data_IF_773365485903
#
_entry.id   IF_773365485903
#
_cell.length_a   1.000
_cell.length_b   1.000
_cell.length_c   1.000
_cell.angle_alpha   90.00
_cell.angle_beta   90.00
_cell.angle_gamma   90.00
#
_symmetry.space_group_name_H-M   'P 1'
#
loop_
_entity.id
_entity.type
_entity.pdbx_description
1 polymer ?
#
# COMPACT_ATOMS: atom_id res chain seq x y z
N UNK A 1 -11.55 3.75 -9.87
CA UNK A 1 -9.80 3.56 -10.49
C UNK A 1 -9.54 4.76 -11.43
N UNK A 2 -8.42 5.12 -11.14
CA UNK A 2 -7.55 6.31 -12.42
C UNK A 2 -6.52 5.79 -12.86
N UNK A 3 -6.29 5.73 -14.05
CA UNK A 3 -5.16 5.24 -14.95
C UNK A 3 -4.67 6.36 -15.51
N UNK A 4 -3.49 6.61 -15.85
CA UNK A 4 -2.56 7.56 -16.49
C UNK A 4 -1.47 6.38 -17.28
N UNK A 5 -1.09 6.93 -18.32
CA UNK A 5 -0.47 6.15 -19.43
C UNK A 5 1.34 6.20 -18.81
N UNK A 6 1.98 5.69 -18.88
CA UNK A 6 3.69 5.85 -18.21
C UNK A 6 4.19 6.38 -19.35
N UNK A 7 5.00 7.26 -18.75
CA UNK A 7 5.63 8.63 -19.26
C UNK A 7 7.08 7.28 -20.43
N UNK A 8 7.71 6.19 -19.59
CA UNK A 8 8.54 6.02 -20.47
C UNK A 8 8.09 4.53 -21.02
N UNK A 9 7.27 4.10 -20.75
CA UNK A 9 6.84 2.06 -20.63
C UNK A 9 5.57 2.18 -21.55
N UNK A 10 5.16 0.86 -22.62
CA UNK A 10 3.18 1.15 -22.75
C UNK A 10 3.03 0.38 -21.52
N UNK A 11 2.63 0.93 -20.19
CA UNK A 11 1.96 0.41 -19.83
C UNK A 11 1.21 1.59 -18.96
N UNK A 12 -0.04 1.14 -17.70
CA UNK A 12 -0.46 2.16 -17.19
C UNK A 12 0.13 2.10 -15.91
N UNK A 13 0.11 3.25 -15.43
CA UNK A 13 0.21 3.58 -13.87
C UNK A 13 -1.66 3.71 -13.18
N UNK A 14 -1.76 3.18 -12.29
CA UNK A 14 -3.07 3.04 -11.29
C UNK A 14 -3.12 3.22 -9.96
N UNK A 15 -4.11 4.19 -9.68
CA UNK A 15 -4.35 4.50 -8.27
C UNK A 15 -6.01 4.15 -8.22
N UNK A 16 -6.06 2.89 -6.82
CA UNK A 16 -6.88 2.94 -6.47
C UNK A 16 -7.90 4.03 -5.36
N UNK A 17 -9.13 3.50 -5.55
CA UNK A 17 -9.82 4.65 -4.37
C UNK A 17 -9.92 3.52 -2.98
N UNK A 18 -10.24 4.27 -2.22
CA UNK A 18 -10.06 3.13 -0.84
C UNK A 18 -10.94 2.14 -0.86
N UNK A 19 -12.28 2.18 -1.33
CA UNK A 19 -12.83 0.96 -1.53
C UNK A 19 -12.74 -0.19 -2.87
N UNK A 20 -11.89 0.68 -3.69
CA UNK A 20 -11.51 -0.35 -4.67
C UNK A 20 -10.14 -1.10 -3.99
N UNK A 21 -9.13 -0.74 -2.89
CA UNK A 21 -8.12 -1.17 -2.30
C UNK A 21 -8.73 -2.34 -1.59
N UNK A 22 -10.14 -1.93 -0.78
CA UNK A 22 -10.86 -3.05 -0.29
C UNK A 22 -11.29 -4.06 -0.81
N UNK A 23 -11.93 -4.12 -2.46
CA UNK A 23 -12.56 -4.74 -3.04
C UNK A 23 -11.18 -6.16 -3.68
N UNK A 24 -9.62 -5.11 -3.82
CA UNK A 24 -8.86 -5.87 -4.04
C UNK A 24 -8.26 -7.06 -3.01
N UNK A 25 -8.25 -6.44 -1.39
CA UNK A 25 -8.06 -7.19 -0.31
C UNK A 25 -9.42 -8.18 -0.22
N UNK A 26 -10.04 -8.20 -0.69
CA UNK A 26 -11.54 -9.02 -0.28
C UNK A 26 -10.77 -10.62 -1.69
N UNK A 27 -10.49 -9.79 -2.89
CA UNK A 27 -10.05 -10.81 -3.89
C UNK A 27 -8.80 -11.52 -3.59
N UNK A 28 -8.02 -11.32 -2.48
CA UNK A 28 -7.08 -11.99 -2.14
C UNK A 28 -7.15 -14.13 -1.89
N UNK A 29 -6.86 -14.69 -2.35
CA UNK A 29 -6.48 -15.72 -2.67
C UNK A 29 -6.83 -16.91 -1.09
N UNK A 30 -6.09 -15.71 -0.20
CA UNK A 30 -6.01 -16.58 1.34
C UNK A 30 -5.62 -15.45 2.06
N UNK A 31 -5.00 -16.05 3.52
CA UNK A 31 -4.89 -14.53 4.07
C UNK A 31 -3.65 -14.05 3.99
N UNK A 32 -2.52 -15.10 3.65
CA UNK A 32 -1.24 -14.53 3.59
C UNK A 32 -1.39 -13.62 2.20
N UNK A 33 -1.90 -13.87 1.12
CA UNK A 33 -1.83 -12.89 0.04
C UNK A 33 -3.15 -11.68 0.43
N UNK A 34 -3.60 -11.77 1.41
CA UNK A 34 -4.66 -10.42 1.90
C UNK A 34 -3.16 -9.83 2.95
N UNK A 35 -2.46 -10.79 3.38
CA UNK A 35 -1.17 -9.46 4.95
C UNK A 35 -0.40 -8.61 3.24
N UNK A 36 0.01 -9.67 2.59
CA UNK A 36 1.27 -9.35 1.32
C UNK A 36 0.31 -8.14 0.60
N UNK A 37 -0.85 -8.00 0.03
CA UNK A 37 -1.61 -7.00 -0.61
C UNK A 37 -1.63 -5.94 0.02
N UNK A 38 -2.22 -5.77 1.51
CA UNK A 38 -2.39 -5.17 2.26
C UNK A 38 -1.33 -4.30 3.15
N UNK A 39 0.20 -4.59 3.00
CA UNK A 39 1.34 -3.99 3.56
C UNK A 39 1.59 -3.31 2.07
N UNK A 40 1.38 -3.56 1.01
CA UNK A 40 1.60 -2.75 0.12
C UNK A 40 0.49 -1.51 -0.16
N UNK A 41 -1.01 -1.89 -0.13
CA UNK A 41 -1.51 -1.16 -0.19
C UNK A 41 -2.04 0.04 1.01
N UNK A 42 -1.46 -0.19 2.20
CA UNK A 42 -2.53 0.14 3.22
C UNK A 42 -0.68 0.48 4.66
N UNK A 43 0.14 -0.01 4.27
CA UNK A 43 1.28 0.84 5.02
C UNK A 43 2.55 1.34 3.69
N UNK A 44 2.22 1.26 2.45
CA UNK A 44 2.66 1.77 1.40
C UNK A 44 4.45 0.93 1.05
N UNK A 45 4.70 -0.32 1.80
CA UNK A 45 5.66 -1.29 1.06
C UNK A 45 5.99 -1.15 -0.12
N UNK A 46 7.19 -1.43 -0.45
CA UNK A 46 7.83 -2.08 -1.68
C UNK A 46 7.72 -3.77 -1.62
N UNK A 47 7.51 -4.21 -2.97
CA UNK A 47 7.38 -6.02 -3.09
C UNK A 47 8.83 -6.40 -2.34
N UNK A 48 9.89 -5.62 -2.64
CA UNK A 48 11.04 -6.15 -1.57
C UNK A 48 10.95 -6.18 -0.20
N UNK A 49 10.64 -5.16 0.19
CA UNK A 49 10.13 -5.05 1.95
C UNK A 49 9.22 -6.14 2.48
N UNK A 50 8.24 -6.13 1.84
CA UNK A 50 6.84 -7.09 2.18
C UNK A 50 7.68 -8.43 2.28
N UNK A 51 8.26 -8.98 1.54
CA UNK A 51 8.85 -10.55 1.82
C UNK A 51 9.53 -10.82 3.28
N UNK A 52 10.15 -9.69 3.82
CA UNK A 52 11.22 -9.22 5.07
C UNK A 52 10.23 -9.23 6.22
N UNK A 53 8.62 -9.34 6.19
CA UNK A 53 8.29 -8.17 7.04
C UNK A 53 7.83 -9.70 8.20
N UNK A 54 7.71 -9.62 9.37
CA UNK A 54 7.81 -10.67 10.56
C UNK A 54 6.86 -9.99 11.54
N UNK A 55 6.04 -11.04 12.17
CA UNK A 55 5.09 -10.73 13.23
C UNK A 55 5.60 -9.24 14.07
N UNK A 56 7.49 -9.56 14.54
CA UNK A 56 7.55 -8.90 15.65
C UNK A 56 8.02 -7.49 15.04
N UNK A 57 8.00 -7.36 13.48
CA UNK A 57 8.03 -5.83 13.09
C UNK A 57 6.45 -5.04 13.39
N UNK A 58 5.75 -5.64 13.72
CA UNK A 58 4.44 -4.81 14.66
C UNK A 58 4.52 -4.50 15.57
N UNK A 59 4.88 -2.76 15.59
CA UNK A 59 5.08 -2.38 17.59
C UNK A 59 4.02 -1.29 17.81
N UNK A 60 3.61 -1.36 18.86
CA UNK A 60 2.71 0.00 20.02
C UNK A 60 3.78 0.63 19.99
N UNK A 61 3.63 2.25 19.60
CA UNK A 61 4.12 2.80 20.37
C UNK A 61 3.18 4.09 20.92
N UNK A 62 3.84 5.37 21.26
CA UNK A 62 3.00 6.63 21.23
C UNK A 62 2.19 7.12 20.34
N UNK A 63 2.80 6.91 19.17
CA UNK A 63 2.01 7.71 17.90
C UNK A 63 0.92 6.50 17.48
N UNK A 64 1.17 5.25 18.17
CA UNK A 64 0.15 4.33 17.50
C UNK A 64 0.63 3.01 17.50
N UNK A 65 0.29 1.92 16.56
CA UNK A 65 0.61 1.08 15.87
C UNK A 65 1.29 1.18 14.94
N UNK A 66 2.66 0.94 14.34
CA UNK A 66 3.65 0.51 13.16
C UNK A 66 4.12 -0.31 13.03
N UNK A 67 4.22 -0.08 11.68
CA UNK A 67 5.20 -1.10 11.48
C UNK A 67 6.70 -0.78 10.94
N UNK A 68 7.77 -1.45 11.58
CA UNK A 68 9.25 -1.05 11.52
C UNK A 68 9.87 -1.86 10.12
N UNK A 69 9.92 -1.14 9.02
CA UNK A 69 11.12 -1.40 8.22
C UNK A 69 12.46 -1.46 7.87
N UNK A 70 13.11 -2.25 8.29
CA UNK A 70 14.73 -2.18 8.60
C UNK A 70 15.69 -1.97 7.15
N UNK A 71 15.05 -3.04 6.18
CA UNK A 71 15.93 -2.88 4.66
C UNK A 71 15.23 -1.73 3.84
N UNK A 72 14.85 -0.54 4.27
CA UNK A 72 14.33 0.19 2.88
C UNK A 72 15.26 0.29 1.34
N UNK A 73 14.98 1.00 0.85
CA UNK A 73 16.22 1.30 -0.31
C UNK A 73 17.27 2.30 0.17
N UNK A 74 18.47 1.26 0.35
CA UNK A 74 19.46 2.11 0.58
C UNK A 74 19.89 1.54 2.16
N UNK A 75 19.08 0.58 2.74
CA UNK A 75 19.51 -0.05 4.15
C UNK A 75 18.96 0.85 5.43
N UNK A 76 17.68 1.42 4.87
CA UNK A 76 17.58 2.45 5.98
C UNK A 76 16.21 1.99 6.41
N UNK A 77 16.03 2.27 8.01
CA UNK A 77 15.23 2.21 8.28
C UNK A 77 14.30 3.03 8.85
N UNK A 78 12.93 2.74 8.68
CA UNK A 78 11.64 3.69 9.14
C UNK A 78 10.52 3.17 9.99
N UNK A 79 9.46 3.88 10.61
CA UNK A 79 8.43 3.36 10.43
C UNK A 79 7.52 3.69 9.91
N UNK A 80 6.04 3.03 9.39
CA UNK A 80 5.03 3.48 8.63
C UNK A 80 3.88 3.14 9.41
N UNK A 81 2.83 4.16 9.30
CA UNK A 81 1.32 3.70 10.17
C UNK A 81 0.78 2.40 9.77
N UNK A 82 0.30 1.74 10.93
CA UNK A 82 -0.12 0.20 10.74
C UNK A 82 -1.87 0.13 10.91
N UNK A 83 -2.67 -0.65 9.86
CA UNK A 83 -4.12 -0.34 10.22
C UNK A 83 -4.75 -1.46 11.16
N UNK A 84 -5.15 -0.89 11.92
CA UNK A 84 -5.15 -1.89 13.15
C UNK A 84 -5.78 -3.20 12.59
N UNK A 85 -6.69 -3.41 11.96
CA UNK A 85 -7.18 -4.48 11.38
C UNK A 85 -5.95 -5.42 10.31
N UNK A 86 -5.39 -4.77 9.66
CA UNK A 86 -4.36 -5.49 8.88
C UNK A 86 -3.31 -6.33 10.58
N UNK A 87 -2.79 -5.42 11.26
CA UNK A 87 -2.22 -5.52 12.57
C UNK A 87 -2.88 -7.13 13.22
N UNK A 88 -4.45 -6.37 13.43
CA UNK A 88 -5.08 -7.42 14.16
C UNK A 88 -4.72 -8.68 13.19
N UNK A 89 -5.39 -8.71 12.11
CA UNK A 89 -5.19 -10.55 11.36
C UNK A 89 -3.61 -10.76 10.97
N UNK A 90 -2.09 -10.07 11.13
CA UNK A 90 -1.19 -10.48 11.12
C UNK A 90 -0.72 -11.15 12.93
N UNK A 91 -1.38 -10.72 14.00
CA UNK A 91 -1.28 -11.48 15.38
C UNK A 91 -2.03 -12.71 15.13
N UNK A 92 -2.84 -12.73 14.48
CA UNK A 92 -4.32 -13.79 14.66
C UNK A 92 -3.51 -14.76 13.62
N UNK A 93 -2.44 -14.49 12.68
CA UNK A 93 -1.38 -15.47 11.88
C UNK A 93 -0.47 -15.99 12.69
N UNK A 94 0.25 -15.37 13.46
CA UNK A 94 0.91 -15.03 13.97
C UNK A 94 0.65 -16.33 15.30
N UNK A 95 -0.57 -16.15 15.95
CA UNK A 95 -0.89 -16.86 17.31
C UNK A 95 -0.94 -18.47 16.69
N UNK A 96 -1.24 -18.50 15.39
CA UNK A 96 -2.27 -19.46 14.69
C UNK A 96 -0.58 -20.67 13.86
N UNK A 97 0.22 -19.94 13.90
CA UNK A 97 1.17 -20.61 12.87
C UNK A 97 2.39 -20.72 14.27
N UNK A 98 2.13 -20.44 15.32
CA UNK A 98 2.90 -21.53 16.10
C UNK A 98 4.31 -21.39 16.32
N UNK A 99 5.29 -20.46 15.16
CA UNK A 99 6.16 -20.47 14.61
C UNK A 99 7.13 -18.83 15.48
N UNK A 100 8.07 -18.94 15.23
CA UNK A 100 9.00 -17.43 16.16
C UNK A 100 8.74 -16.48 15.66
N UNK A 101 7.99 -15.36 16.15
CA UNK A 101 7.68 -13.89 15.86
C UNK A 101 8.83 -13.28 14.78
N UNK A 102 10.07 -13.47 14.61
CA UNK A 102 10.79 -13.44 13.45
C UNK A 102 10.21 -14.03 11.96
N UNK A 103 9.78 -14.94 12.31
CA UNK A 103 9.08 -15.96 10.88
C UNK A 103 8.57 -14.54 9.62
N UNK A 104 9.03 -15.03 8.87
CA UNK A 104 8.06 -13.80 7.68
C UNK A 104 7.11 -14.00 7.39
N UNK A 105 5.94 -13.59 7.05
CA UNK A 105 4.61 -13.80 7.52
C UNK A 105 4.29 -14.20 5.79
N UNK A 106 4.91 -13.95 4.32
CA UNK A 106 4.91 -14.82 3.33
C UNK A 106 5.83 -15.78 2.95
N UNK A 107 5.24 -17.03 3.03
CA UNK A 107 6.54 -18.00 2.66
C UNK A 107 7.47 -18.07 0.77
N UNK A 108 7.23 -16.91 1.09
CA UNK A 108 8.20 -16.69 -0.48
C UNK A 108 9.04 -15.52 -0.12
N UNK A 109 10.35 -15.49 -0.73
CA UNK A 109 11.06 -14.78 -0.47
C UNK A 109 11.57 -13.73 -2.02
N UNK A 110 10.83 -14.16 -3.02
CA UNK A 110 10.13 -13.92 -4.78
C UNK A 110 9.46 -12.58 -4.79
N UNK A 111 9.77 -11.59 -4.92
CA UNK A 111 9.83 -10.25 -5.57
C UNK A 111 8.30 -10.83 -7.03
N UNK A 112 8.43 -11.42 -7.39
CA UNK A 112 8.02 -12.18 -8.50
C UNK A 112 6.71 -13.01 -8.20
N UNK A 113 6.43 -13.33 -7.15
CA UNK A 113 5.65 -13.60 -6.72
C UNK A 113 4.35 -12.94 -6.14
N UNK A 114 5.26 -12.12 -5.35
CA UNK A 114 3.78 -11.23 -4.78
C UNK A 114 3.07 -10.23 -6.17
N UNK A 115 3.95 -10.04 -7.00
CA UNK A 115 3.34 -9.72 -8.31
C UNK A 115 2.15 -10.57 -8.82
N UNK A 116 2.24 -11.91 -8.98
CA UNK A 116 1.61 -13.00 -9.39
C UNK A 116 0.04 -12.83 -8.61
N UNK A 117 0.45 -12.54 -7.33
CA UNK A 117 -0.86 -12.54 -6.74
C UNK A 117 -1.94 -11.45 -6.76
N UNK A 118 -0.67 -9.88 -7.26
CA UNK A 118 -2.02 -8.80 -7.37
C UNK A 118 -2.66 -9.03 -8.56
N UNK A 119 -1.57 -9.69 -9.97
CA UNK A 119 -2.38 -10.13 -10.77
C UNK A 119 -3.49 -11.13 -10.87
N UNK A 120 -3.48 -12.30 -10.18
CA UNK A 120 -4.39 -12.80 -9.80
C UNK A 120 -5.58 -12.21 -9.43
N UNK A 121 -5.62 -11.44 -8.21
CA UNK A 121 -6.85 -10.85 -7.91
C UNK A 121 -7.07 -9.53 -8.74
N UNK A 122 -6.38 -9.21 -9.51
CA UNK A 122 -6.88 -8.05 -10.67
C UNK A 122 -7.27 -8.64 -11.51
N UNK A 123 -7.39 -9.79 -11.88
CA UNK A 123 -7.49 -10.77 -13.38
C UNK A 123 -9.38 -11.54 -12.62
N UNK A 124 -9.30 -11.76 -11.22
CA UNK A 124 -10.95 -11.85 -10.85
C UNK A 124 -11.81 -10.30 -10.72
N UNK A 125 -11.02 -9.77 -10.25
CA UNK A 125 -11.74 -8.11 -10.43
C UNK A 125 -12.18 -7.93 -11.76
N UNK A 126 -11.09 -8.43 -12.62
CA UNK A 126 -11.73 -7.79 -14.01
C UNK A 126 -12.68 -8.42 -15.14
N UNK A 127 -12.66 -9.68 -14.48
CA UNK A 127 -13.74 -10.70 -14.84
C UNK A 127 -15.27 -10.19 -14.53
N UNK A 128 -15.16 -9.34 -13.11
CA UNK A 128 -16.46 -9.08 -12.52
C UNK A 128 -17.08 -7.85 -13.05
N UNK A 129 -16.17 -7.22 -14.04
CA UNK A 129 -16.57 -5.76 -14.72
C UNK A 129 -16.15 -4.81 -15.33
N UNK A 130 -14.71 -4.55 -14.61
CA UNK A 130 -13.77 -3.42 -15.31
C UNK A 130 -12.24 -3.98 -15.29
N UNK A 131 -12.29 -3.84 -17.09
CA UNK A 131 -11.30 -4.37 -17.69
C UNK A 131 -9.56 -3.52 -16.90
N UNK A 132 -9.93 -2.26 -16.46
CA UNK A 132 -8.97 -1.89 -16.15
C UNK A 132 -7.96 -2.32 -15.00
N UNK A 133 -8.65 -3.36 -14.14
CA UNK A 133 -8.12 -3.98 -13.07
C UNK A 133 -6.33 -4.74 -13.38
N UNK A 134 -6.96 -4.77 -15.06
CA UNK A 134 -5.36 -6.01 -15.37
C UNK A 134 -4.17 -5.14 -15.53
N UNK A 135 -4.76 -3.71 -15.74
CA UNK A 135 -3.08 -2.79 -15.52
C UNK A 135 -2.31 -2.96 -14.33
N UNK A 136 -3.12 -3.32 -13.29
CA UNK A 136 -2.46 -3.12 -11.88
C UNK A 136 -1.54 -3.74 -11.50
N UNK A 137 0.13 -3.15 -10.93
CA UNK A 137 1.07 -3.59 -10.59
C UNK A 137 1.47 -3.71 -8.93
N UNK A 138 1.52 -4.89 -8.44
CA UNK A 138 2.54 -4.40 -7.15
C UNK A 138 2.40 -2.54 -6.45
N UNK A 139 3.69 -2.26 -7.43
CA UNK A 139 3.78 -0.44 -7.26
C UNK A 139 3.27 0.39 -6.89
N UNK A 140 1.77 0.12 -7.72
CA UNK A 140 0.75 0.74 -7.96
C UNK A 140 -0.44 0.55 -6.23
N UNK A 141 -0.07 0.00 -5.74
CA UNK A 141 -0.47 -0.11 -4.63
C UNK A 141 0.15 0.44 -3.31
N UNK A 142 1.58 1.05 -4.01
CA UNK A 142 1.81 2.09 -2.98
C UNK A 142 2.21 3.47 -3.41
N UNK A 143 2.00 3.77 -4.54
CA UNK A 143 1.04 4.89 -5.17
C UNK A 143 -0.23 5.27 -4.77
N UNK A 144 -1.02 4.22 -4.79
CA UNK A 144 -2.15 4.35 -3.91
C UNK A 144 -2.43 4.77 -2.92
N UNK A 145 -1.55 4.13 -1.81
CA UNK A 145 -1.45 4.38 -0.63
C UNK A 145 -0.61 6.28 -0.33
N UNK A 146 0.31 6.49 -1.26
CA UNK A 146 0.56 7.96 -1.01
C UNK A 146 -0.32 8.78 -1.45
N UNK A 147 -1.20 8.64 -2.40
CA UNK A 147 -2.20 9.49 -2.81
C UNK A 147 -3.32 9.16 -2.30
N UNK A 148 -3.58 8.47 -1.39
CA UNK A 148 -4.78 8.13 0.00
C UNK A 148 -4.21 9.00 0.86
N UNK A 149 -2.89 8.63 1.52
CA UNK A 149 -2.63 10.36 2.48
C UNK A 149 -2.78 11.29 2.02
N UNK A 150 -2.34 11.64 1.07
CA UNK A 150 -3.23 13.22 0.64
C UNK A 150 -4.16 14.00 0.82
N UNK A 151 -5.35 12.59 0.00
CA UNK A 151 -6.35 12.99 -0.05
C UNK A 151 -7.04 12.74 1.34
N UNK A 152 -6.72 12.42 2.31
CA UNK A 152 -6.92 12.25 3.67
C UNK A 152 -5.79 13.79 4.61
N UNK A 153 -5.64 14.83 3.93
CA UNK A 153 -5.04 15.91 4.50
C UNK A 153 -3.46 15.57 5.38
N UNK A 154 -2.77 13.97 5.02
CA UNK A 154 -1.51 14.08 5.75
C UNK A 154 -0.44 14.89 5.76
N UNK A 155 0.14 15.21 6.62
CA UNK A 155 1.23 15.99 5.85
C UNK A 155 2.01 15.92 4.94
N UNK A 156 2.85 16.49 3.41
CA UNK A 156 3.74 15.95 3.19
C UNK A 156 4.99 15.24 3.20
N UNK A 157 5.66 15.70 4.46
CA UNK A 157 6.99 15.36 4.89
C UNK A 157 6.31 14.46 5.67
N UNK A 158 5.73 14.13 6.79
CA UNK A 158 5.23 12.73 7.57
C UNK A 158 4.72 11.92 6.41
N UNK A 159 4.21 12.33 5.70
CA UNK A 159 4.20 10.50 4.53
C UNK A 159 5.35 10.25 3.72
N UNK A 160 6.05 11.49 3.51
CA UNK A 160 7.43 10.99 2.89
C UNK A 160 8.51 10.25 3.86
N UNK A 161 8.26 10.98 5.22
CA UNK A 161 8.89 10.20 6.36
C UNK A 161 8.84 8.72 6.51
N UNK A 162 7.08 8.52 6.53
CA UNK A 162 6.54 7.27 6.48
C UNK A 162 7.16 5.98 5.17
N UNK A 163 6.99 6.78 4.47
CA UNK A 163 7.15 5.89 3.13
C UNK A 163 8.87 5.42 2.78
N UNK A 164 9.59 6.95 3.51
CA UNK A 164 11.35 6.68 3.30
C UNK A 164 11.76 6.88 1.45
N UNK A 165 10.96 8.46 1.39
CA UNK A 165 11.13 8.93 0.30
C UNK A 165 12.39 10.04 1.00
N UNK A 166 13.45 9.90 0.04
CA UNK A 166 14.91 10.88 0.50
C UNK A 166 14.60 12.24 0.06
N UNK A 167 13.44 12.58 -0.49
CA UNK A 167 12.93 14.35 -0.78
C UNK A 167 11.93 13.95 -1.13
N UNK A 168 11.43 15.70 -1.06
CA UNK A 168 9.58 15.54 -1.31
C UNK A 168 9.43 15.93 -2.68
N UNK A 169 10.32 16.06 -3.34
CA UNK A 169 10.32 16.28 -5.33
C UNK A 169 9.63 15.03 -5.47
N UNK A 170 10.71 14.06 -5.24
CA UNK A 170 10.24 12.37 -5.24
C UNK A 170 9.19 12.17 -4.88
N UNK A 171 9.17 12.26 -3.92
CA UNK A 171 7.24 12.09 -2.97
C UNK A 171 6.09 12.49 -4.37
N UNK A 172 6.53 14.06 -4.14
CA UNK A 172 5.32 14.52 -4.80
C UNK A 172 5.34 14.04 -6.16
N UNK A 173 6.29 13.41 -6.97
CA UNK A 173 6.48 12.89 -8.37
C UNK A 173 5.19 11.36 -8.13
N UNK A 174 5.24 10.77 -6.73
CA UNK A 174 4.24 9.52 -6.96
C UNK A 174 3.28 10.15 -6.85
N UNK A 175 2.55 11.41 -6.32
CA UNK A 175 1.46 11.69 -5.94
C UNK A 175 0.91 12.35 -7.06
N UNK A 176 1.25 12.01 -8.36
CA UNK A 176 0.57 12.10 -9.65
C UNK A 176 -0.83 12.07 -10.30
N UNK A 177 -1.03 11.22 -9.24
CA UNK A 177 -3.01 10.66 -9.15
C UNK A 177 -3.61 11.98 -9.01
N UNK A 178 -4.44 12.12 -9.78
CA UNK A 178 -5.76 13.34 -9.43
C UNK A 178 -6.21 12.95 -7.88
N UNK A 179 -6.60 14.37 -7.27
CA UNK A 179 -7.04 14.28 -6.16
C UNK A 179 -8.46 13.73 -6.16
N UNK A 180 -9.07 13.18 -5.20
CA UNK A 180 -10.22 12.53 -5.23
C UNK A 180 -11.67 13.36 -5.25
N UNK A 181 -12.90 13.50 -5.97
CA UNK A 181 -13.97 14.12 -5.67
C UNK A 181 -14.36 15.02 -4.34
N UNK A 182 -13.75 14.26 -3.47
CA UNK A 182 -13.80 14.43 -1.82
C UNK A 182 -13.24 15.44 -1.27
N UNK A 183 -11.69 15.32 -1.72
CA UNK A 183 -10.52 16.00 -1.31
C UNK A 183 -10.73 17.49 -2.02
N UNK A 184 -11.19 17.58 -3.63
CA UNK A 184 -11.56 18.63 -3.78
C UNK A 184 -12.67 19.62 -3.35
N UNK A 185 -13.38 19.03 -3.13
CA UNK A 185 -14.59 19.59 -2.48
C UNK A 185 -14.25 20.24 -1.24
N UNK A 186 -13.56 19.72 -0.09
CA UNK A 186 -13.24 19.60 0.92
C UNK A 186 -12.03 21.53 0.72
N UNK A 187 -11.37 21.46 -0.29
CA UNK A 187 -10.73 22.69 -0.69
C UNK A 187 -11.06 23.77 -1.36
N UNK A 188 -12.37 23.42 -1.77
CA UNK A 188 -13.34 24.27 -2.60
C UNK A 188 -13.93 24.79 -1.52
N UNK A 189 -14.32 24.14 -0.60
CA UNK A 189 -15.43 24.76 0.96
C UNK A 189 -14.31 26.13 1.79
N UNK A 190 -12.80 25.51 1.76
CA UNK A 190 -12.49 27.21 1.91
C UNK A 190 -12.28 28.40 1.54
N UNK A 191 -13.02 27.90 0.06
CA UNK A 191 -12.95 29.81 -0.64
C UNK A 191 -14.42 30.10 -0.84
N UNK A 192 -14.68 31.35 -0.10
CA UNK A 192 -16.28 31.07 0.05
C UNK A 192 -16.61 32.09 -1.56
N UNK A 193 -16.15 32.08 -1.75
CA UNK A 193 -16.42 32.86 -3.51
C UNK A 193 -16.46 31.18 -4.71
N UNK A 194 -15.98 30.34 -4.33
CA UNK A 194 -16.04 29.27 -5.00
C UNK A 194 -17.86 27.97 -4.65
#
# INVERSE_FOLDING_TARGET
MNLREHDNKDSMKVWLSASEVDALLDAAKNTEHRIALGLGARCGLRSHEVVDVAPEHVVDTDAGRMLRVYHGKGDKFRETPMPRDLATTISTVADVRDEDDSTPLVATNATRTLRRWVERAADQLAEDGDEAWRHLSFHDLRRTWATNLRNDDVDPLMACDWGGWNDLETFLDHYQGRFSPEAQQREREKVDWL
#
